data_IF_435813445856
#
_entry.id   IF_435813445856
#
_cell.length_a   1.000
_cell.length_b   1.000
_cell.length_c   1.000
_cell.angle_alpha   90.00
_cell.angle_beta   90.00
_cell.angle_gamma   90.00
#
_symmetry.space_group_name_H-M   'P 1'
#
loop_
_entity.id
_entity.type
_entity.pdbx_description
1 polymer ?
#
# COMPACT_ATOMS: atom_id res chain seq x y z
N UNK A 1 -13.75 39.26 -63.78
CA UNK A 1 -14.46 40.07 -62.72
C UNK A 1 -14.41 38.61 -61.58
N UNK A 2 -13.60 38.50 -60.67
CA UNK A 2 -12.89 39.78 -59.82
C UNK A 2 -14.13 40.23 -58.90
N UNK A 3 -14.25 39.75 -57.68
CA UNK A 3 -14.33 40.05 -56.66
C UNK A 3 -13.98 39.16 -55.65
N UNK A 4 -12.62 39.36 -54.63
CA UNK A 4 -12.39 39.31 -53.49
C UNK A 4 -13.40 39.67 -52.49
N UNK A 5 -13.53 38.92 -51.22
CA UNK A 5 -13.73 39.18 -50.02
C UNK A 5 -12.62 38.81 -49.31
N UNK A 6 -11.76 39.05 -48.58
CA UNK A 6 -11.16 39.31 -47.31
C UNK A 6 -11.70 39.19 -46.39
N UNK A 7 -11.91 38.25 -45.40
CA UNK A 7 -12.47 38.65 -43.62
C UNK A 7 -10.94 38.02 -42.56
N UNK A 8 -10.56 38.77 -41.61
CA UNK A 8 -9.04 39.02 -41.45
C UNK A 8 -10.41 38.76 -39.65
N UNK A 9 -8.74 37.49 -39.33
CA UNK A 9 -8.35 37.67 -38.09
C UNK A 9 -9.43 38.27 -36.60
N UNK A 10 -8.98 36.68 -35.53
CA UNK A 10 -8.48 37.44 -34.51
C UNK A 10 -7.85 36.23 -33.85
N UNK A 11 -6.67 35.95 -33.98
CA UNK A 11 -5.91 35.17 -32.78
C UNK A 11 -5.90 35.84 -31.28
N UNK A 12 -6.26 35.31 -30.56
CA UNK A 12 -6.29 35.71 -28.60
C UNK A 12 -5.03 34.44 -28.84
N UNK A 13 -4.36 35.59 -28.51
CA UNK A 13 -2.29 35.18 -28.22
C UNK A 13 -2.45 35.07 -26.31
N UNK A 14 -2.89 34.19 -25.67
CA UNK A 14 -2.71 34.03 -24.52
C UNK A 14 -1.58 34.64 -23.88
N UNK A 15 -1.08 35.98 -23.29
CA UNK A 15 0.21 36.17 -22.84
C UNK A 15 0.36 35.98 -21.35
N UNK A 16 0.49 34.53 -21.00
CA UNK A 16 1.34 34.60 -19.40
C UNK A 16 2.38 35.45 -19.23
N UNK A 17 2.14 36.15 -18.10
CA UNK A 17 3.09 36.94 -17.53
C UNK A 17 3.70 35.85 -16.58
N UNK A 18 4.69 35.72 -16.84
CA UNK A 18 5.81 35.51 -16.15
C UNK A 18 5.96 36.52 -15.36
N UNK A 19 5.48 36.83 -13.85
CA UNK A 19 6.40 37.40 -12.68
C UNK A 19 7.21 36.77 -12.21
N UNK A 20 8.30 37.47 -12.65
CA UNK A 20 10.05 37.03 -12.36
C UNK A 20 9.29 38.10 -10.86
N UNK A 21 10.31 36.70 -9.54
CA UNK A 21 10.17 37.46 -8.32
C UNK A 21 11.66 37.50 -8.11
N UNK A 22 12.44 38.50 -7.94
CA UNK A 22 13.51 38.41 -7.61
C UNK A 22 13.77 37.62 -5.84
N UNK A 23 15.61 37.41 -6.44
CA UNK A 23 16.59 36.60 -5.22
C UNK A 23 16.31 37.14 -4.03
N UNK A 24 16.56 36.01 -3.35
CA UNK A 24 16.88 36.26 -1.88
C UNK A 24 16.39 36.49 -0.27
N UNK A 25 16.29 35.66 0.55
CA UNK A 25 16.80 35.80 1.80
C UNK A 25 16.51 34.05 2.19
N UNK A 26 17.63 33.27 2.94
CA UNK A 26 17.53 32.41 4.16
C UNK A 26 16.86 32.00 4.60
N UNK A 27 16.35 31.42 5.13
CA UNK A 27 14.98 31.62 6.29
C UNK A 27 15.80 31.11 7.55
N UNK A 28 15.75 31.66 8.72
CA UNK A 28 16.49 31.08 9.72
C UNK A 28 16.24 29.69 10.04
N UNK A 29 17.41 28.91 10.30
CA UNK A 29 17.48 28.05 11.18
C UNK A 29 17.03 28.08 12.55
N UNK A 30 15.57 28.10 13.10
CA UNK A 30 15.64 28.11 14.55
C UNK A 30 16.31 26.77 15.06
N UNK A 31 17.38 26.81 15.48
CA UNK A 31 18.16 26.13 16.24
C UNK A 31 16.93 25.91 17.55
N UNK A 32 15.72 25.25 17.91
CA UNK A 32 15.17 24.78 19.25
C UNK A 32 16.15 24.84 20.40
N UNK A 33 16.71 25.78 20.59
CA UNK A 33 17.55 25.37 22.07
C UNK A 33 16.24 24.96 23.24
N UNK A 34 15.95 23.78 24.03
CA UNK A 34 15.38 23.22 24.63
C UNK A 34 15.03 24.79 25.98
N UNK A 35 14.31 24.74 26.29
CA UNK A 35 13.76 25.88 27.32
C UNK A 35 14.46 25.17 28.45
N UNK A 36 15.01 25.58 29.12
CA UNK A 36 15.36 25.37 30.42
C UNK A 36 14.04 25.50 31.44
N UNK A 37 13.46 23.80 31.74
CA UNK A 37 12.91 24.45 32.13
C UNK A 37 13.16 24.56 34.04
N UNK A 38 12.97 25.74 34.37
CA UNK A 38 13.48 26.20 35.90
C UNK A 38 11.78 25.61 36.53
N UNK A 39 12.22 24.23 36.72
CA UNK A 39 10.72 23.82 38.05
C UNK A 39 11.33 24.57 39.17
N UNK A 40 10.52 24.89 39.97
CA UNK A 40 10.08 25.69 41.14
C UNK A 40 10.28 24.84 42.38
N UNK A 41 11.69 25.14 42.77
CA UNK A 41 11.70 24.91 44.48
C UNK A 41 10.53 24.52 44.91
N UNK A 42 10.05 23.47 45.41
CA UNK A 42 9.28 23.50 46.94
C UNK A 42 10.03 21.60 47.54
N UNK A 43 11.09 22.10 48.51
CA UNK A 43 11.49 21.16 49.71
C UNK A 43 10.19 20.64 50.53
N UNK A 44 10.21 19.86 50.33
CA UNK A 44 9.92 18.66 51.42
C UNK A 44 11.14 17.38 50.78
N UNK A 45 11.79 17.70 52.03
CA UNK A 45 12.99 16.75 51.98
C UNK A 45 12.10 14.78 53.16
N UNK A 46 12.31 14.53 51.70
CA UNK A 46 12.39 13.08 52.52
C UNK A 46 13.55 12.17 51.83
N UNK A 47 14.18 12.08 53.07
CA UNK A 47 15.23 10.47 52.19
C UNK A 47 14.16 9.63 52.89
N UNK A 48 14.12 8.56 52.37
CA UNK A 48 13.83 7.08 52.31
C UNK A 48 14.68 6.20 51.03
N UNK A 49 15.91 5.97 51.18
CA UNK A 49 16.02 4.78 50.33
C UNK A 49 15.07 3.76 51.01
N UNK A 50 15.13 2.87 49.98
CA UNK A 50 14.39 0.97 49.54
C UNK A 50 13.86 1.62 48.39
N UNK A 51 14.40 0.66 47.28
CA UNK A 51 14.19 0.54 45.84
C UNK A 51 13.38 -1.11 46.81
N UNK A 52 11.91 -1.53 46.45
CA UNK A 52 11.98 -2.77 46.44
C UNK A 52 10.92 -2.98 44.82
N UNK A 53 11.96 -4.19 43.82
CA UNK A 53 11.29 -4.05 42.68
C UNK A 53 10.18 -5.22 42.83
N UNK A 54 8.97 -4.63 42.21
CA UNK A 54 8.22 -6.08 42.24
C UNK A 54 8.28 -6.29 40.91
N UNK A 55 8.94 -7.87 40.79
CA UNK A 55 9.33 -8.25 39.73
C UNK A 55 7.33 -8.94 39.25
N UNK A 56 6.55 -8.55 38.43
CA UNK A 56 5.40 -9.08 37.91
C UNK A 56 6.38 -9.47 36.64
N UNK A 57 6.30 -11.31 36.47
CA UNK A 57 6.59 -11.78 35.54
C UNK A 57 5.29 -12.47 35.05
N UNK A 58 4.73 -12.10 33.89
CA UNK A 58 3.82 -12.47 32.94
C UNK A 58 4.70 -13.23 32.46
N UNK A 59 4.67 -14.76 32.96
CA UNK A 59 5.10 -15.51 31.26
C UNK A 59 3.86 -15.99 30.51
N UNK A 60 3.99 -15.29 29.27
CA UNK A 60 3.22 -15.51 28.26
C UNK A 60 3.79 -16.88 27.52
N UNK A 61 3.50 -18.16 27.70
CA UNK A 61 3.97 -19.51 27.00
C UNK A 61 2.73 -19.62 25.85
N UNK A 62 2.88 -19.55 24.91
CA UNK A 62 1.82 -19.74 24.14
C UNK A 62 1.34 -21.34 24.05
N UNK A 63 0.35 -21.95 23.93
CA UNK A 63 0.17 -23.37 23.67
C UNK A 63 -1.55 -23.58 23.96
N UNK A 64 -2.60 -23.71 22.88
CA UNK A 64 -3.39 -24.52 22.39
C UNK A 64 -3.99 -25.31 23.67
N UNK A 65 -5.55 -25.07 23.43
CA UNK A 65 -6.59 -26.04 23.80
C UNK A 65 -7.14 -26.42 24.97
N UNK A 66 -8.19 -26.56 25.37
CA UNK A 66 -9.08 -27.45 25.40
C UNK A 66 -9.66 -27.70 27.79
N UNK A 67 -10.47 -26.81 27.96
CA UNK A 67 -11.68 -27.21 28.63
C UNK A 67 -11.54 -28.30 30.00
N UNK A 68 -11.20 -27.45 31.13
CA UNK A 68 -12.53 -27.55 31.94
C UNK A 68 -13.14 -26.32 33.00
N UNK A 69 -13.91 -26.40 33.10
CA UNK A 69 -15.15 -25.53 33.65
C UNK A 69 -14.53 -25.84 35.43
N UNK A 70 -13.87 -25.11 35.97
CA UNK A 70 -13.69 -24.81 37.71
C UNK A 70 -14.58 -23.85 37.85
N UNK A 71 -15.69 -24.18 38.85
CA UNK A 71 -16.82 -23.07 39.66
C UNK A 71 -15.81 -22.24 40.47
N UNK A 72 -15.02 -21.31 40.37
CA UNK A 72 -14.15 -20.56 40.83
C UNK A 72 -15.24 -18.98 40.97
N UNK A 73 -15.68 -18.85 42.40
CA UNK A 73 -16.74 -17.84 42.97
C UNK A 73 -15.82 -16.47 42.15
N UNK A 74 -16.90 -16.22 41.44
CA UNK A 74 -16.58 -14.82 41.71
C UNK A 74 -16.02 -14.15 43.22
N UNK A 75 -15.31 -13.47 43.20
CA UNK A 75 -15.06 -13.03 44.55
C UNK A 75 -15.60 -11.29 43.72
N UNK A 76 -16.99 -11.35 44.04
CA UNK A 76 -17.33 -9.99 43.66
C UNK A 76 -17.16 -9.49 44.76
N UNK A 77 -15.86 -8.22 44.39
CA UNK A 77 -15.30 -7.34 45.21
C UNK A 77 -15.81 -6.20 45.09
N UNK A 78 -17.30 -5.09 45.79
CA UNK A 78 -17.68 -4.50 45.87
C UNK A 78 -16.53 -3.21 46.28
N UNK A 79 -16.07 -2.42 45.19
CA UNK A 79 -15.16 -1.51 45.57
C UNK A 79 -16.12 -0.30 44.83
N UNK A 80 -17.50 0.08 45.41
CA UNK A 80 -18.18 1.35 44.49
C UNK A 80 -17.49 2.54 44.74
N UNK A 81 -16.37 2.81 45.13
CA UNK A 81 -15.54 4.09 45.62
C UNK A 81 -14.61 4.17 44.42
N UNK A 82 -14.06 3.47 43.60
CA UNK A 82 -13.20 3.36 42.58
C UNK A 82 -11.62 3.73 43.28
N UNK A 83 -11.00 3.31 44.42
CA UNK A 83 -9.84 2.69 45.18
C UNK A 83 -9.29 1.68 44.45
N UNK A 84 -7.86 1.56 43.62
CA UNK A 84 -7.00 0.96 42.89
C UNK A 84 -6.08 0.60 44.38
N UNK A 85 -6.22 -0.67 44.31
CA UNK A 85 -4.74 -1.47 45.14
C UNK A 85 -3.66 -1.01 44.60
N UNK A 86 -3.01 -0.84 45.31
CA UNK A 86 -1.28 -1.06 44.59
C UNK A 86 -0.14 -1.49 45.40
N UNK A 87 -0.53 -1.88 46.50
CA UNK A 87 0.08 -2.77 47.36
C UNK A 87 -0.65 -3.80 48.38
N UNK A 88 0.08 -5.12 47.91
CA UNK A 88 -0.55 -6.20 49.05
C UNK A 88 0.60 -6.73 50.16
N UNK A 89 0.64 -6.33 51.36
CA UNK A 89 0.90 -7.39 52.23
C UNK A 89 0.24 -8.44 53.07
N UNK A 90 0.21 -9.03 54.11
CA UNK A 90 -0.33 -10.13 54.67
C UNK A 90 -1.43 -9.60 55.69
N UNK A 91 -0.99 -7.76 56.05
CA UNK A 91 -1.83 -7.47 57.10
C UNK A 91 -2.60 -5.80 56.46
N UNK A 92 -2.16 -5.72 55.54
CA UNK A 92 -2.70 -4.22 54.82
C UNK A 92 -2.96 -3.83 52.97
N UNK A 93 -3.92 -3.38 53.04
CA UNK A 93 -4.35 -3.00 51.33
C UNK A 93 -4.21 -1.94 51.23
N UNK A 94 -2.86 -1.09 50.41
CA UNK A 94 -2.79 0.14 50.21
C UNK A 94 -3.65 0.30 49.00
N UNK A 95 -4.76 1.36 49.08
CA UNK A 95 -5.36 1.34 47.85
C UNK A 95 -5.45 2.89 47.49
N UNK A 96 -5.12 3.22 46.58
CA UNK A 96 -5.54 4.95 45.57
C UNK A 96 -6.65 5.29 45.06
N UNK A 97 -7.13 6.34 45.76
CA UNK A 97 -8.50 6.92 44.98
C UNK A 97 -8.16 7.41 43.17
N UNK A 98 -8.75 6.18 42.67
CA UNK A 98 -8.84 6.38 40.70
C UNK A 98 -8.83 7.80 40.60
N UNK A 99 -9.55 8.75 41.24
CA UNK A 99 -9.62 10.09 40.94
C UNK A 99 -8.16 10.88 41.42
N UNK A 100 -7.27 10.37 41.99
CA UNK A 100 -5.85 10.93 41.85
C UNK A 100 -4.76 10.22 41.49
N UNK A 101 -5.39 8.93 40.56
CA UNK A 101 -4.15 8.69 39.26
C UNK A 101 -4.29 9.47 38.14
N UNK A 102 -3.28 10.41 38.20
CA UNK A 102 -2.64 11.51 37.32
C UNK A 102 -2.66 10.83 35.98
N UNK A 103 -3.85 10.92 35.57
CA UNK A 103 -3.71 10.10 33.74
C UNK A 103 -2.54 11.02 32.89
N UNK A 104 -1.60 9.57 33.00
CA UNK A 104 -0.45 10.12 32.42
C UNK A 104 -0.92 10.81 30.76
N UNK A 105 0.02 11.77 30.30
CA UNK A 105 -0.35 12.79 29.60
C UNK A 105 0.68 12.06 28.61
N UNK A 106 0.61 12.00 27.36
CA UNK A 106 0.36 12.02 25.72
C UNK A 106 2.04 12.62 25.83
N UNK A 107 3.28 12.03 25.33
CA UNK A 107 4.41 12.70 25.21
C UNK A 107 5.13 12.79 24.03
N UNK A 108 6.62 13.60 24.02
CA UNK A 108 6.80 13.38 22.21
C UNK A 108 7.66 12.02 23.01
N UNK A 109 8.16 11.48 21.87
CA UNK A 109 9.27 10.25 22.01
C UNK A 109 10.39 10.03 21.46
N UNK A 110 10.82 11.19 20.63
CA UNK A 110 11.68 11.43 19.68
C UNK A 110 11.75 11.04 18.36
N UNK A 111 12.92 10.80 17.60
CA UNK A 111 12.83 10.69 16.12
C UNK A 111 13.21 9.07 15.84
N UNK A 112 12.03 8.35 14.88
CA UNK A 112 12.53 6.85 14.36
C UNK A 112 13.12 7.15 12.91
N UNK A 113 14.36 6.64 13.45
CA UNK A 113 15.66 6.59 12.40
C UNK A 113 14.99 5.36 11.13
N UNK A 114 14.41 5.46 10.37
CA UNK A 114 13.96 3.87 9.62
C UNK A 114 15.17 4.08 8.39
N UNK A 115 16.07 3.33 8.76
CA UNK A 115 16.88 2.70 8.21
C UNK A 115 16.57 2.47 6.54
N UNK A 116 16.86 3.14 5.23
CA UNK A 116 16.01 2.95 4.16
C UNK A 116 17.06 1.95 3.05
N UNK A 117 18.00 1.50 3.61
CA UNK A 117 19.10 0.71 3.24
C UNK A 117 18.79 -0.84 3.56
N UNK A 118 18.25 -1.16 4.41
CA UNK A 118 17.54 -2.02 5.14
C UNK A 118 16.15 -2.25 4.36
N UNK A 119 15.91 -1.91 4.35
CA UNK A 119 14.34 -1.99 3.85
C UNK A 119 13.58 -0.52 2.55
N UNK A 120 14.27 -0.65 1.44
CA UNK A 120 13.92 0.20 0.50
C UNK A 120 12.85 0.48 0.10
N UNK A 121 12.12 -0.46 -0.01
CA UNK A 121 10.42 -0.70 -0.75
C UNK A 121 9.91 -0.42 0.13
N UNK A 122 9.78 -0.49 1.75
CA UNK A 122 8.85 0.32 2.89
C UNK A 122 9.12 1.48 3.19
N UNK A 123 10.37 2.36 2.75
CA UNK A 123 11.12 3.57 2.74
C UNK A 123 10.43 4.10 1.66
N UNK A 124 10.33 3.51 0.20
CA UNK A 124 9.61 4.09 -0.44
C UNK A 124 8.11 4.71 -0.46
N UNK A 125 7.48 3.37 0.29
CA UNK A 125 6.31 3.87 0.76
C UNK A 125 6.02 5.36 1.55
N UNK A 126 6.86 4.80 2.49
CA UNK A 126 6.73 5.74 3.66
C UNK A 126 7.03 7.29 3.34
N UNK A 127 8.11 7.22 2.82
CA UNK A 127 8.91 8.52 1.73
C UNK A 127 7.92 9.39 1.24
N UNK A 128 7.08 8.49 0.38
CA UNK A 128 5.54 9.15 -0.72
C UNK A 128 4.64 9.54 -0.35
N UNK A 129 4.09 8.97 1.59
CA UNK A 129 3.41 9.17 2.46
C UNK A 129 3.78 10.38 2.79
N UNK A 130 4.48 11.03 3.69
CA UNK A 130 5.30 12.10 3.92
C UNK A 130 5.36 13.24 3.41
N UNK A 131 6.54 12.61 2.66
CA UNK A 131 7.14 13.87 1.47
C UNK A 131 6.07 14.49 0.72
N UNK A 132 5.21 14.07 -0.33
CA UNK A 132 4.45 13.68 -1.07
C UNK A 132 3.11 13.72 -1.34
N UNK A 133 2.31 12.88 -0.32
CA UNK A 133 1.26 12.92 -0.28
C UNK A 133 0.89 14.08 1.08
N UNK A 134 1.65 14.32 1.95
CA UNK A 134 1.95 15.11 3.08
C UNK A 134 2.10 16.49 2.69
N UNK A 135 3.00 16.65 1.82
CA UNK A 135 3.68 17.85 1.26
C UNK A 135 3.04 19.22 2.23
N UNK A 136 4.22 19.50 2.57
CA UNK A 136 4.26 21.19 3.02
C UNK A 136 2.94 21.04 4.70
N UNK A 137 2.98 19.98 4.99
CA UNK A 137 2.98 19.80 6.66
C UNK A 137 3.91 18.52 7.30
N UNK A 138 3.88 18.92 8.54
CA UNK A 138 4.66 18.25 9.15
C UNK A 138 3.50 16.87 9.76
N UNK A 139 4.40 15.79 9.34
CA UNK A 139 3.28 13.98 9.95
C UNK A 139 4.33 14.09 11.48
N UNK A 140 3.34 14.17 12.36
CA UNK A 140 3.26 13.30 13.70
C UNK A 140 3.02 11.71 13.30
N UNK A 141 3.47 11.00 14.44
CA UNK A 141 2.88 9.75 14.39
C UNK A 141 2.83 9.40 16.27
N UNK A 142 1.48 9.09 16.06
CA UNK A 142 0.81 9.11 17.44
C UNK A 142 0.58 7.23 17.41
N UNK A 143 0.53 6.90 18.84
CA UNK A 143 0.12 6.02 19.09
C UNK A 143 -1.16 5.19 19.07
N UNK A 144 -1.94 4.11 18.55
CA UNK A 144 -2.98 3.98 18.30
C UNK A 144 -3.57 4.15 19.51
N UNK A 145 -4.91 4.61 19.68
CA UNK A 145 -6.03 4.46 20.74
C UNK A 145 -7.55 3.44 19.76
N UNK A 146 -8.15 2.41 20.93
CA UNK A 146 -9.15 1.57 20.67
C UNK A 146 -10.03 2.06 19.57
N UNK A 147 -10.24 3.25 19.23
CA UNK A 147 -10.88 3.87 17.97
C UNK A 147 -9.99 4.38 17.13
N UNK A 148 -8.94 3.98 16.80
CA UNK A 148 -8.36 4.51 16.06
C UNK A 148 -8.23 3.15 14.48
N UNK A 149 -8.72 4.10 12.98
CA UNK A 149 -8.45 2.83 11.85
C UNK A 149 -8.05 2.14 11.69
N UNK A 150 -8.65 0.90 11.76
CA UNK A 150 -8.04 -0.51 11.51
C UNK A 150 -7.23 -0.67 10.14
N UNK A 151 -7.12 -1.88 9.48
CA UNK A 151 -6.54 -2.37 8.67
C UNK A 151 -7.23 -2.45 7.32
N UNK A 152 -8.72 -2.18 7.60
CA UNK A 152 -9.81 -2.73 6.56
C UNK A 152 -9.88 -1.04 5.79
N UNK A 153 -10.27 0.12 7.38
CA UNK A 153 -10.12 1.29 7.02
C UNK A 153 -8.66 1.82 6.14
N UNK A 154 -7.84 0.99 6.05
CA UNK A 154 -6.59 1.44 5.65
C UNK A 154 -6.92 0.73 3.74
N UNK A 155 -7.63 -0.08 4.00
CA UNK A 155 -8.19 -0.73 2.68
C UNK A 155 -7.07 -1.91 2.15
N UNK A 156 -6.61 -2.49 3.37
CA UNK A 156 -5.64 -3.43 3.07
C UNK A 156 -5.78 -4.74 3.48
N UNK A 157 -7.05 -5.19 4.78
CA UNK A 157 -7.62 -6.01 5.35
C UNK A 157 -8.46 -6.46 4.20
N UNK A 158 -8.86 -7.46 3.16
CA UNK A 158 -9.68 -7.71 2.77
C UNK A 158 -10.49 -9.33 2.97
N UNK A 159 -11.33 -9.33 2.28
CA UNK A 159 -12.37 -10.93 2.61
C UNK A 159 -11.09 -11.95 2.19
N UNK A 160 -10.39 -11.34 0.86
CA UNK A 160 -9.58 -12.91 0.53
C UNK A 160 -7.89 -12.43 0.86
N UNK A 161 -7.80 -11.62 2.19
CA UNK A 161 -6.42 -11.64 2.38
C UNK A 161 -5.89 -9.99 2.28
N UNK A 162 -5.25 -9.82 1.87
CA UNK A 162 -4.98 -8.47 0.74
C UNK A 162 -4.78 -8.05 -0.83
N UNK A 163 -5.47 -6.58 -1.07
CA UNK A 163 -5.18 -6.06 -2.25
C UNK A 163 -4.13 -6.87 -3.20
N UNK A 164 -2.88 -6.79 -2.78
CA UNK A 164 -1.80 -6.98 -3.88
C UNK A 164 -1.56 -8.58 -3.75
N UNK A 165 -2.14 -9.37 -3.07
CA UNK A 165 -2.35 -10.81 -3.45
C UNK A 165 -3.42 -11.11 -4.30
N UNK A 166 -4.23 -10.05 -4.88
CA UNK A 166 -6.00 -10.26 -5.32
C UNK A 166 -5.68 -9.79 -7.02
N UNK A 167 -6.17 -10.18 -8.10
CA UNK A 167 -6.30 -9.72 -9.07
C UNK A 167 -7.19 -8.83 -9.17
N UNK A 168 -6.91 -7.49 -9.86
CA UNK A 168 -6.08 -7.16 -10.86
C UNK A 168 -4.74 -6.45 -10.10
N UNK A 169 -4.90 -6.56 -8.70
CA UNK A 169 -3.94 -5.26 -8.64
C UNK A 169 -2.76 -5.67 -8.24
N UNK A 170 -2.51 -7.12 -7.48
CA UNK A 170 -1.01 -8.17 -7.61
C UNK A 170 -0.70 -8.38 -8.97
N UNK A 171 -1.67 -7.96 -10.11
CA UNK A 171 -0.36 -7.83 -11.30
C UNK A 171 0.17 -6.45 -12.03
N UNK A 172 -0.77 -5.71 -11.29
CA UNK A 172 -0.52 -4.29 -11.71
C UNK A 172 0.67 -3.64 -11.17
N UNK A 173 0.47 -3.74 -9.86
CA UNK A 173 1.55 -3.54 -8.70
C UNK A 173 2.78 -4.48 -8.23
N UNK A 174 2.94 -5.44 -8.45
CA UNK A 174 3.77 -6.28 -8.57
C UNK A 174 4.90 -5.83 -9.64
N UNK A 175 5.78 -5.56 -8.54
CA UNK A 175 7.47 -5.37 -9.42
C UNK A 175 7.71 -6.10 -9.96
N UNK A 176 7.91 -5.69 -11.82
CA UNK A 176 9.06 -6.81 -12.53
C UNK A 176 10.38 -7.66 -12.24
N UNK A 177 10.75 -6.70 -11.49
CA UNK A 177 12.05 -6.68 -10.37
C UNK A 177 12.20 -7.69 -9.76
N UNK A 178 10.90 -8.03 -8.99
CA UNK A 178 10.67 -9.20 -8.45
C UNK A 178 10.64 -10.74 -8.83
N UNK A 179 10.36 -11.03 -10.02
CA UNK A 179 9.72 -11.89 -11.12
C UNK A 179 10.37 -12.83 -11.31
N UNK A 180 11.84 -12.92 -10.59
CA UNK A 180 13.19 -13.93 -10.97
C UNK A 180 12.72 -14.66 -10.07
N UNK A 181 11.95 -14.55 -8.76
CA UNK A 181 11.77 -15.98 -7.58
C UNK A 181 10.44 -15.34 -7.21
N UNK A 182 9.19 -15.53 -8.29
CA UNK A 182 7.70 -15.75 -7.56
C UNK A 182 7.83 -16.96 -6.57
N UNK A 183 8.69 -17.92 -6.45
CA UNK A 183 8.23 -19.15 -5.50
C UNK A 183 8.73 -18.42 -4.02
N UNK A 184 9.31 -17.67 -3.53
CA UNK A 184 9.33 -17.28 -2.47
C UNK A 184 9.44 -15.98 -1.90
N UNK A 185 8.21 -14.89 -2.60
CA UNK A 185 8.05 -13.36 -2.88
C UNK A 185 6.79 -13.71 -2.07
N UNK A 186 6.36 -14.03 -0.97
CA UNK A 186 4.86 -13.08 -0.14
C UNK A 186 4.58 -11.93 -0.36
N UNK A 187 4.10 -11.56 -1.98
CA UNK A 187 3.76 -9.96 -1.68
C UNK A 187 2.82 -9.91 -0.28
N UNK A 188 3.22 -8.49 0.06
CA UNK A 188 2.18 -7.95 1.00
C UNK A 188 1.60 -6.65 0.79
N UNK A 189 0.69 -5.42 0.62
CA UNK A 189 0.78 -4.48 1.00
C UNK A 189 0.84 -3.80 1.91
N UNK A 190 2.37 -3.18 2.00
CA UNK A 190 2.38 -2.35 2.70
C UNK A 190 1.75 -1.00 2.93
N UNK A 191 1.46 -0.41 4.30
CA UNK A 191 0.82 0.53 4.33
C UNK A 191 1.52 1.62 4.98
N UNK A 192 1.24 3.12 4.69
CA UNK A 192 1.71 4.16 5.41
C UNK A 192 0.58 5.31 5.59
N UNK A 193 0.13 5.54 6.70
CA UNK A 193 0.66 5.41 7.88
C UNK A 193 -0.28 3.80 8.10
N UNK A 194 0.95 3.09 9.26
CA UNK A 194 0.88 1.99 9.64
C UNK A 194 -0.25 1.61 10.65
N UNK A 195 -0.82 0.43 11.07
CA UNK A 195 -2.15 -0.06 11.44
C UNK A 195 -1.86 0.00 12.89
N UNK A 196 -0.25 0.28 13.44
CA UNK A 196 0.24 0.33 14.63
C UNK A 196 0.54 2.36 15.00
N UNK A 197 0.03 2.97 13.73
CA UNK A 197 -0.32 4.31 14.33
C UNK A 197 -1.90 5.21 14.49
N UNK A 198 -1.93 6.06 14.76
CA UNK A 198 -3.27 6.43 14.79
C UNK A 198 -3.60 6.89 13.73
N UNK A 199 -4.70 6.65 13.65
CA UNK A 199 -5.36 7.01 11.81
C UNK A 199 -6.73 7.23 11.52
N UNK A 200 -7.08 8.51 10.77
CA UNK A 200 -8.66 8.74 10.81
C UNK A 200 -9.18 7.38 9.84
N UNK A 201 -10.55 7.34 10.00
CA UNK A 201 -11.25 6.48 9.23
C UNK A 201 -11.38 6.93 8.29
N UNK A 202 -11.66 5.83 6.82
CA UNK A 202 -11.86 6.00 5.38
C UNK A 202 -12.68 7.34 5.20
N UNK A 203 -12.44 8.33 4.74
CA UNK A 203 -13.49 8.83 3.81
C UNK A 203 -13.39 9.12 2.47
N UNK A 204 -14.14 9.13 1.95
CA UNK A 204 -14.54 8.86 0.34
C UNK A 204 -14.13 10.12 0.02
N UNK A 205 -14.80 11.38 0.80
CA UNK A 205 -14.73 12.89 0.19
C UNK A 205 -13.23 13.65 0.52
N UNK A 206 -12.06 13.04 1.21
CA UNK A 206 -10.92 13.36 1.46
C UNK A 206 -10.35 13.74 -0.24
N UNK A 207 -9.72 14.88 -0.10
CA UNK A 207 -9.24 15.73 -1.15
C UNK A 207 -7.97 15.32 -1.26
N UNK A 208 -7.22 14.26 -0.34
CA UNK A 208 -6.17 13.74 -0.16
C UNK A 208 -6.08 12.28 0.29
N UNK A 209 -5.09 11.49 -0.73
CA UNK A 209 -5.22 10.07 0.31
C UNK A 209 -4.67 10.05 1.78
N UNK A 210 -5.89 9.24 2.46
CA UNK A 210 -5.59 9.28 3.75
C UNK A 210 -4.45 8.30 4.14
N UNK A 211 -3.57 7.45 3.11
CA UNK A 211 -2.58 6.15 3.52
C UNK A 211 -2.51 5.82 2.04
N UNK A 212 -1.20 6.00 2.34
CA UNK A 212 -0.37 5.37 0.62
C UNK A 212 -0.42 3.48 1.03
N UNK A 213 -0.52 2.57 -0.09
CA UNK A 213 -0.70 1.74 -0.19
C UNK A 213 0.57 1.19 -1.33
N UNK A 214 1.21 0.01 -0.85
CA UNK A 214 2.60 -0.64 -1.92
C UNK A 214 2.33 -1.79 -2.02
N UNK A 215 2.81 -2.84 -2.78
CA UNK A 215 2.91 -3.91 -2.97
C UNK A 215 4.47 -4.63 -3.06
N UNK A 216 4.79 -4.72 -2.28
CA UNK A 216 6.65 -5.30 -1.87
C UNK A 216 6.95 -6.46 -1.28
N UNK A 217 8.12 -6.86 -1.25
CA UNK A 217 7.81 -8.05 -0.96
C UNK A 217 7.95 -7.90 0.96
N UNK A 218 7.48 -9.45 1.38
CA UNK A 218 6.67 -9.16 2.91
C UNK A 218 8.59 -9.38 3.73
N UNK A 219 9.79 -9.64 3.10
CA UNK A 219 10.60 -9.60 4.01
C UNK A 219 10.86 -8.21 4.33
N UNK A 220 11.28 -7.21 3.04
CA UNK A 220 11.08 -6.08 3.34
C UNK A 220 10.05 -4.78 4.05
N UNK A 221 8.45 -5.41 3.99
CA UNK A 221 7.54 -4.74 4.28
C UNK A 221 8.04 -5.59 6.52
N UNK A 222 8.44 -6.52 6.40
CA UNK A 222 8.80 -6.88 7.92
C UNK A 222 9.83 -6.39 9.07
N UNK A 223 10.55 -6.13 7.88
CA UNK A 223 11.69 -5.53 8.37
C UNK A 223 11.65 -3.55 8.60
N UNK A 224 10.39 -3.29 7.63
CA UNK A 224 10.16 -1.75 7.90
C UNK A 224 9.39 -1.63 9.02
N UNK A 225 8.66 -2.33 9.32
CA UNK A 225 7.50 -2.34 10.50
C UNK A 225 8.03 -3.09 11.67
N UNK A 226 9.19 -4.05 11.63
CA UNK A 226 9.91 -4.13 13.00
C UNK A 226 11.07 -3.33 13.36
N UNK A 227 11.64 -2.08 12.61
CA UNK A 227 12.35 -0.90 12.61
C UNK A 227 10.93 0.28 13.40
N UNK A 228 10.40 0.35 13.10
CA UNK A 228 9.10 1.38 14.01
C UNK A 228 8.70 0.55 15.45
N UNK A 229 8.68 -1.21 15.19
CA UNK A 229 8.18 -1.38 16.11
C UNK A 229 9.57 -1.28 17.73
N UNK A 230 10.72 -1.65 17.06
CA UNK A 230 12.31 -1.54 18.06
C UNK A 230 12.01 -0.17 18.78
N UNK A 231 12.30 0.85 18.27
CA UNK A 231 11.72 2.13 18.06
C UNK A 231 10.77 2.42 19.50
N UNK A 232 9.72 2.10 19.28
CA UNK A 232 8.66 1.97 20.40
C UNK A 232 8.71 1.26 21.25
N UNK A 233 9.36 0.23 21.43
CA UNK A 233 9.59 -0.55 22.13
C UNK A 233 11.40 -0.32 22.98
N UNK A 234 11.79 0.75 22.66
CA UNK A 234 12.95 1.14 23.28
C UNK A 234 14.35 -0.50 22.74
N UNK A 235 13.99 -1.33 21.49
CA UNK A 235 15.16 -1.76 21.89
C UNK A 235 16.13 -1.86 20.64
N UNK A 236 16.55 -2.77 20.35
CA UNK A 236 18.04 -3.01 18.98
C UNK A 236 18.32 -1.03 18.92
N UNK A 237 18.71 -0.60 17.57
CA UNK A 237 18.88 0.52 17.89
C UNK A 237 18.99 1.65 18.89
N UNK A 238 17.78 1.63 19.47
CA UNK A 238 17.42 2.61 20.32
C UNK A 238 17.61 2.04 21.56
N UNK A 239 17.64 0.70 21.87
CA UNK A 239 18.20 0.32 23.19
C UNK A 239 19.06 0.61 23.60
N UNK A 240 19.64 0.14 24.74
CA UNK A 240 21.14 0.92 25.76
C UNK A 240 22.35 0.19 24.78
N UNK A 241 23.01 1.28 24.57
CA UNK A 241 24.33 1.07 23.92
C UNK A 241 23.66 1.37 22.31
N UNK A 242 22.77 1.01 21.61
CA UNK A 242 22.25 1.04 20.10
C UNK A 242 22.93 2.39 19.50
N UNK A 243 23.00 2.39 18.80
CA UNK A 243 23.05 4.16 17.42
C UNK A 243 22.54 5.04 17.74
N UNK A 244 21.46 4.66 17.80
CA UNK A 244 19.97 5.78 17.64
C UNK A 244 19.83 5.76 19.37
N UNK A 245 20.04 5.68 20.45
CA UNK A 245 19.74 5.67 21.65
C UNK A 245 19.18 7.16 22.11
N UNK A 246 19.76 7.71 21.17
CA UNK A 246 19.83 9.55 21.97
C UNK A 246 19.02 10.05 20.76
N UNK A 247 18.10 9.49 19.80
CA UNK A 247 16.97 9.86 18.76
C UNK A 247 15.84 9.56 19.70
N UNK A 248 16.37 8.29 20.95
CA UNK A 248 14.44 7.92 21.12
C UNK A 248 14.39 8.62 23.02
N UNK A 249 13.43 9.20 23.45
CA UNK A 249 13.24 9.54 24.65
C UNK A 249 12.09 9.50 25.88
N UNK A 250 12.17 9.83 26.74
CA UNK A 250 11.51 9.30 27.58
C UNK A 250 11.94 7.47 28.27
N UNK A 251 11.18 7.24 28.98
CA UNK A 251 11.30 5.75 29.92
C UNK A 251 11.79 4.88 28.88
N UNK A 252 12.78 3.49 29.11
CA UNK A 252 12.81 2.75 28.21
C UNK A 252 11.97 1.72 27.88
N UNK A 253 10.47 1.83 28.50
CA UNK A 253 9.60 1.17 28.51
C UNK A 253 8.87 1.54 27.34
N UNK A 254 7.77 0.49 26.54
CA UNK A 254 6.88 0.82 25.14
C UNK A 254 6.31 2.04 25.13
N UNK A 255 5.63 2.88 24.24
CA UNK A 255 5.16 3.69 24.14
C UNK A 255 3.37 3.05 24.66
N UNK A 256 3.06 4.20 25.47
CA UNK A 256 1.53 4.07 25.56
C UNK A 256 0.64 4.87 24.69
N UNK A 257 -0.40 4.99 24.58
CA UNK A 257 -1.48 5.38 23.65
C UNK A 257 -1.29 6.91 24.05
N UNK A 258 -1.62 7.81 22.61
CA UNK A 258 -1.36 9.04 22.22
C UNK A 258 0.25 9.74 22.15
N UNK A 259 1.04 9.09 22.95
CA UNK A 259 2.43 9.18 22.83
C UNK A 259 2.86 9.31 21.23
N UNK A 260 3.64 10.07 20.95
CA UNK A 260 3.88 10.78 19.37
C UNK A 260 5.34 10.54 19.08
N UNK A 261 5.61 10.86 17.97
CA UNK A 261 6.99 10.77 17.44
C UNK A 261 7.04 11.03 15.91
N UNK A 262 8.19 11.77 15.71
CA UNK A 262 8.74 12.15 13.88
C UNK A 262 9.69 10.54 13.31
N UNK A 263 9.30 10.80 12.22
CA UNK A 263 9.82 9.40 11.03
C UNK A 263 11.34 9.70 10.41
N UNK A 264 12.54 9.52 10.89
CA UNK A 264 13.64 10.19 9.59
C UNK A 264 14.06 9.53 8.88
N UNK A 265 13.65 9.66 7.40
CA UNK A 265 14.58 8.23 6.42
C UNK A 265 15.78 8.37 6.11
N UNK A 266 16.77 8.09 7.28
CA UNK A 266 17.81 7.71 7.67
C UNK A 266 19.10 7.05 6.02
N UNK A 267 19.11 7.34 5.35
CA UNK A 267 20.52 6.96 4.18
C UNK A 267 21.99 6.88 4.46
N UNK A 268 22.41 6.94 5.60
CA UNK A 268 23.80 7.15 6.07
C UNK A 268 24.34 6.25 5.51
N UNK A 269 23.88 4.84 5.79
CA UNK A 269 24.31 3.65 5.59
C UNK A 269 24.83 3.15 4.33
N UNK A 270 24.53 4.04 3.27
CA UNK A 270 24.38 3.49 2.07
C UNK A 270 26.14 3.63 1.37
N UNK A 271 27.14 2.79 0.82
CA UNK A 271 28.35 2.77 0.64
C UNK A 271 28.39 3.50 -1.27
N UNK A 272 28.33 4.62 -1.09
CA UNK A 272 27.88 5.40 -2.72
C UNK A 272 29.21 4.89 -3.71
N UNK A 273 30.03 4.06 -3.06
CA UNK A 273 31.23 3.84 -4.19
C UNK A 273 30.58 2.49 -4.48
N UNK A 274 29.89 1.60 -3.88
CA UNK A 274 29.36 -0.09 -4.59
C UNK A 274 28.52 0.45 -5.33
N UNK A 275 28.59 0.16 -6.99
CA UNK A 275 27.47 0.60 -7.70
C UNK A 275 26.05 -0.23 -7.16
N UNK A 276 25.46 -1.31 -6.74
CA UNK A 276 24.83 -1.68 -6.11
C UNK A 276 23.92 -1.19 -5.23
N UNK A 277 24.47 -0.72 -4.07
CA UNK A 277 23.91 -0.14 -3.47
C UNK A 277 23.35 1.69 -3.79
N UNK A 278 24.51 2.49 -4.42
CA UNK A 278 23.91 3.41 -5.34
C UNK A 278 22.75 3.67 -6.17
N UNK A 279 22.56 2.55 -6.84
CA UNK A 279 21.82 2.22 -7.74
C UNK A 279 20.16 2.08 -6.70
N UNK A 280 20.48 1.41 -5.81
CA UNK A 280 19.27 1.28 -4.68
C UNK A 280 19.06 2.87 -4.03
N UNK A 281 19.84 3.26 -3.72
CA UNK A 281 19.77 4.95 -2.86
C UNK A 281 19.29 5.85 -4.23
N UNK A 282 19.54 5.97 -5.44
CA UNK A 282 18.91 6.82 -6.53
C UNK A 282 17.65 6.02 -6.96
N UNK A 283 17.00 5.03 -6.40
CA UNK A 283 15.62 4.57 -6.65
C UNK A 283 14.90 4.94 -5.25
N UNK A 284 15.03 5.49 -4.27
CA UNK A 284 14.69 6.24 -3.46
C UNK A 284 14.49 7.49 -3.54
N UNK A 285 13.71 7.60 -4.80
CA UNK A 285 13.04 9.01 -5.46
C UNK A 285 12.73 9.62 -4.43
N UNK A 286 11.72 9.39 -3.74
CA UNK A 286 11.22 10.19 -2.59
C UNK A 286 11.65 10.38 -1.61
N UNK A 287 12.62 10.21 -1.12
CA UNK A 287 13.35 9.87 0.25
C UNK A 287 14.61 11.09 0.05
N UNK A 288 14.85 11.59 -0.99
CA UNK A 288 16.08 12.88 -0.91
C UNK A 288 15.39 14.36 -0.35
N UNK A 289 16.46 14.72 -0.57
CA UNK A 289 15.84 16.14 -0.21
C UNK A 289 15.64 16.74 -1.49
N UNK A 290 14.34 17.15 -1.62
CA UNK A 290 13.51 17.55 -2.58
C UNK A 290 12.67 16.61 -4.01
N UNK A 291 12.10 16.08 -3.21
CA UNK A 291 11.62 14.63 -3.59
C UNK A 291 10.94 14.46 -5.25
N UNK A 292 11.14 13.76 -6.22
CA UNK A 292 10.35 14.39 -7.14
C UNK A 292 9.24 12.87 -6.76
N UNK A 293 7.90 13.68 -6.68
CA UNK A 293 6.95 13.14 -6.19
C UNK A 293 6.04 12.47 -7.36
N UNK A 294 6.77 12.32 -8.82
CA UNK A 294 5.84 11.74 -9.63
C UNK A 294 6.10 10.59 -9.30
N UNK A 295 4.42 9.81 -9.09
CA UNK A 295 4.87 8.62 -9.17
C UNK A 295 5.34 7.53 -9.77
N UNK A 296 5.81 6.08 -9.73
CA UNK A 296 6.28 5.36 -9.95
C UNK A 296 5.68 4.55 -10.71
N UNK A 297 4.60 4.56 -10.25
CA UNK A 297 2.88 3.92 -10.55
C UNK A 297 2.86 2.74 -9.73
N UNK A 298 3.42 2.46 -8.88
CA UNK A 298 3.15 1.74 -7.83
C UNK A 298 3.20 1.67 -6.52
N UNK A 299 2.45 3.56 -6.22
CA UNK A 299 1.75 3.89 -5.19
C UNK A 299 0.27 4.33 -5.60
N UNK A 300 -0.51 3.29 -4.26
CA UNK A 300 -1.91 3.35 -4.93
C UNK A 300 -2.47 4.08 -3.31
N UNK A 301 -3.74 4.06 -3.46
CA UNK A 301 -4.88 4.23 -2.45
C UNK A 301 -5.81 4.23 -2.71
N UNK A 302 -6.75 3.60 -1.36
CA UNK A 302 -8.23 3.01 -1.85
C UNK A 302 -9.24 4.39 -1.74
N UNK A 303 -9.87 4.01 -2.84
CA UNK A 303 -11.09 4.78 -3.50
C UNK A 303 -12.23 4.80 -2.69
N UNK A 304 -12.79 3.81 -2.86
CA UNK A 304 -13.93 3.14 -2.10
C UNK A 304 -13.52 1.95 -1.13
N UNK A 305 -14.21 2.17 -0.24
CA UNK A 305 -14.55 1.30 0.62
C UNK A 305 -15.97 0.50 1.01
N UNK A 306 -16.36 -0.71 0.64
CA UNK A 306 -17.07 -1.54 0.88
C UNK A 306 -16.72 -2.65 1.61
N UNK A 307 -17.74 -2.87 2.71
CA UNK A 307 -17.53 -4.17 3.29
C UNK A 307 -18.39 -5.01 3.00
N UNK A 308 -17.78 -6.37 4.15
CA UNK A 308 -18.39 -7.66 3.63
C UNK A 308 -19.98 -7.42 4.48
N UNK A 309 -20.91 -8.74 3.88
CA UNK A 309 -22.03 -8.59 4.58
C UNK A 309 -22.23 -8.47 6.46
N UNK A 310 -21.06 -8.82 6.97
CA UNK A 310 -20.55 -9.39 8.14
C UNK A 310 -19.95 -8.32 9.11
N UNK A 311 -19.46 -6.98 8.10
CA UNK A 311 -18.80 -5.55 8.97
C UNK A 311 -17.01 -5.84 8.51
N UNK A 312 -17.26 -7.07 9.02
CA UNK A 312 -15.24 -7.64 9.68
C UNK A 312 -14.06 -7.26 8.21
N UNK A 313 -14.73 -7.25 7.29
CA UNK A 313 -13.60 -6.88 6.28
C UNK A 313 -13.77 -5.63 5.14
N UNK A 314 -12.73 -5.51 4.27
CA UNK A 314 -13.43 -4.96 2.97
C UNK A 314 -13.11 -5.77 2.02
N UNK A 315 -14.32 -5.55 0.85
CA UNK A 315 -14.91 -6.60 0.30
C UNK A 315 -13.71 -6.78 -1.03
N UNK A 316 -13.34 -7.94 -1.48
CA UNK A 316 -12.98 -7.53 -2.68
C UNK A 316 -13.41 -9.74 -3.29
N UNK A 317 -13.34 -9.69 -4.59
CA UNK A 317 -13.79 -10.66 -5.14
C UNK A 317 -13.09 -11.01 -6.47
N UNK A 318 -13.43 -12.42 -6.84
CA UNK A 318 -12.89 -12.57 -7.91
C UNK A 318 -14.02 -13.41 -9.08
N UNK A 319 -14.38 -13.02 -10.30
CA UNK A 319 -14.00 -11.77 -10.93
C UNK A 319 -14.24 -10.39 -9.92
N UNK A 320 -13.07 -9.34 -10.72
CA UNK A 320 -12.97 -7.82 -9.59
C UNK A 320 -14.29 -7.48 -10.20
N UNK A 321 -15.18 -6.79 -9.19
CA UNK A 321 -16.22 -5.74 -9.96
C UNK A 321 -16.03 -4.41 -8.95
N UNK A 322 -15.46 -3.80 -9.91
CA UNK A 322 -15.62 -2.41 -9.58
C UNK A 322 -16.55 -1.93 -8.80
N UNK A 323 -17.92 -1.96 -8.97
CA UNK A 323 -19.35 -1.91 -8.64
C UNK A 323 -19.23 -2.01 -7.16
N UNK A 324 -18.53 -3.31 -7.02
CA UNK A 324 -19.22 -4.05 -5.56
C UNK A 324 -18.25 -4.44 -4.90
N UNK A 325 -16.62 -4.29 -5.28
CA UNK A 325 -16.15 -4.59 -4.15
C UNK A 325 -15.01 -2.70 -3.72
N UNK A 326 -14.11 -3.23 -2.77
CA UNK A 326 -13.40 -2.08 -2.60
C UNK A 326 -12.78 -1.57 -3.65
N UNK A 327 -12.71 -0.69 -4.18
CA UNK A 327 -11.66 0.58 -5.30
C UNK A 327 -10.52 0.82 -5.24
N UNK A 328 -9.57 0.63 -5.51
CA UNK A 328 -8.05 1.36 -5.77
C UNK A 328 -7.56 1.91 -7.08
N UNK A 329 -7.07 3.23 -6.83
CA UNK A 329 -7.06 4.07 -7.80
C UNK A 329 -4.74 4.45 -7.61
N UNK A 330 -4.64 4.30 -8.51
CA UNK A 330 -2.84 5.13 -8.30
C UNK A 330 -2.88 6.03 -8.21
N UNK A 331 -2.08 6.96 -7.02
CA UNK A 331 -2.35 7.93 -6.95
C UNK A 331 -1.32 8.89 -7.76
N UNK A 332 -2.66 9.90 -8.12
CA UNK A 332 -2.06 10.67 -9.21
C UNK A 332 -3.22 10.64 -10.52
N UNK A 333 -3.57 9.49 -10.73
CA UNK A 333 -4.53 9.15 -12.04
C UNK A 333 -6.09 9.45 -11.37
N UNK A 334 -7.06 9.58 -12.54
CA UNK A 334 -8.17 10.33 -12.17
C UNK A 334 -8.74 8.92 -11.98
N UNK A 335 -8.89 7.67 -12.22
CA UNK A 335 -9.62 6.63 -12.67
C UNK A 335 -9.28 5.64 -11.81
N UNK A 336 -10.22 4.72 -11.53
CA UNK A 336 -9.90 3.43 -10.33
C UNK A 336 -9.75 2.14 -11.48
N UNK A 337 -8.75 1.19 -10.76
CA UNK A 337 -8.22 0.37 -11.25
C UNK A 337 -9.37 -0.14 -11.53
N UNK A 338 -9.76 -1.07 -12.76
CA UNK A 338 -10.50 -2.18 -12.96
C UNK A 338 -9.76 -3.43 -13.68
N UNK A 339 -10.49 -4.26 -13.60
CA UNK A 339 -10.58 -5.87 -14.47
C UNK A 339 -10.93 -6.13 -15.94
N UNK A 340 -9.88 -5.90 -17.01
CA UNK A 340 -10.47 -6.23 -18.04
C UNK A 340 -9.88 -7.39 -18.68
N UNK A 341 -10.86 -7.75 -19.81
CA UNK A 341 -10.70 -9.22 -20.46
C UNK A 341 -10.57 -9.37 -21.53
N UNK A 342 -9.35 -10.20 -22.45
CA UNK A 342 -8.86 -10.23 -23.77
C UNK A 342 -9.22 -12.03 -24.10
N UNK A 343 -10.44 -12.30 -24.69
CA UNK A 343 -11.04 -13.21 -25.24
C UNK A 343 -9.66 -13.47 -26.55
N UNK A 344 -8.74 -14.00 -27.19
CA UNK A 344 -8.22 -14.38 -28.72
C UNK A 344 -9.04 -15.55 -28.69
N UNK A 345 -9.60 -15.94 -30.30
CA UNK A 345 -9.90 -16.85 -30.89
C UNK A 345 -9.09 -17.39 -31.84
N UNK A 346 -8.14 -18.37 -32.01
CA UNK A 346 -7.26 -18.94 -32.73
C UNK A 346 -8.01 -20.27 -33.73
N UNK A 347 -8.19 -19.82 -34.68
CA UNK A 347 -8.78 -20.68 -35.72
C UNK A 347 -8.34 -20.93 -37.30
N UNK A 348 -8.87 -22.06 -38.15
CA UNK A 348 -8.38 -21.89 -39.63
C UNK A 348 -7.40 -23.51 -38.75
N UNK A 349 -7.48 -23.95 -40.31
CA UNK A 349 -6.53 -25.15 -40.71
C UNK A 349 -5.02 -24.93 -40.46
N UNK A 350 -4.16 -23.60 -40.50
CA UNK A 350 -2.99 -23.18 -40.35
C UNK A 350 -2.78 -22.22 -38.89
N UNK A 351 -3.63 -22.21 -38.24
CA UNK A 351 -4.10 -21.66 -37.18
C UNK A 351 -3.69 -19.88 -36.95
N UNK A 352 -3.90 -19.31 -38.32
CA UNK A 352 -4.09 -17.73 -38.80
C UNK A 352 -5.07 -16.99 -38.58
N UNK A 353 -6.48 -17.55 -38.05
CA UNK A 353 -7.41 -16.59 -38.07
C UNK A 353 -7.60 -16.25 -36.83
N UNK A 354 -7.28 -14.74 -36.28
CA UNK A 354 -7.65 -14.29 -34.94
C UNK A 354 -8.86 -13.33 -34.89
N UNK A 355 -9.81 -13.82 -33.87
CA UNK A 355 -10.41 -12.87 -33.65
C UNK A 355 -10.15 -12.26 -32.09
N UNK A 356 -10.80 -11.34 -31.77
CA UNK A 356 -10.72 -10.84 -30.39
C UNK A 356 -11.41 -10.35 -30.10
N UNK A 357 -12.13 -10.28 -28.61
CA UNK A 357 -13.08 -9.40 -27.83
C UNK A 357 -12.30 -9.02 -26.51
N UNK A 358 -12.90 -7.32 -26.38
CA UNK A 358 -12.53 -7.18 -25.07
C UNK A 358 -13.71 -7.10 -24.28
N UNK A 359 -13.42 -7.44 -22.78
CA UNK A 359 -14.93 -7.39 -22.06
C UNK A 359 -14.54 -6.62 -20.45
N UNK A 360 -15.30 -6.15 -19.96
CA UNK A 360 -14.96 -5.71 -18.41
C UNK A 360 -16.20 -6.34 -17.79
N UNK A 361 -16.03 -6.58 -16.25
CA UNK A 361 -16.95 -7.35 -15.24
C UNK A 361 -17.55 -5.88 -14.45
N UNK A 362 -18.86 -5.61 -14.66
CA UNK A 362 -19.45 -4.61 -14.25
C UNK A 362 -20.83 -5.41 -13.75
N UNK A 363 -20.68 -4.74 -12.19
CA UNK A 363 -22.69 -4.98 -12.00
C UNK A 363 -23.05 -6.53 -12.02
N UNK A 364 -21.55 -7.59 -12.11
CA UNK A 364 -22.40 -8.91 -12.40
C UNK A 364 -22.33 -9.09 -13.64
N UNK A 365 -21.91 -8.46 -14.61
CA UNK A 365 -22.06 -8.78 -16.37
C UNK A 365 -21.33 -8.29 -16.74
N UNK A 366 -20.46 -9.17 -17.36
CA UNK A 366 -19.87 -8.70 -18.43
C UNK A 366 -20.64 -7.96 -19.76
N UNK A 367 -19.56 -6.74 -19.96
CA UNK A 367 -19.75 -6.05 -21.18
C UNK A 367 -18.89 -6.01 -22.36
N UNK A 368 -19.18 -6.44 -23.29
CA UNK A 368 -18.14 -6.32 -25.01
C UNK A 368 -17.70 -4.24 -24.95
N UNK A 369 -16.71 -4.25 -24.96
CA UNK A 369 -16.02 -2.89 -24.98
C UNK A 369 -15.49 -2.95 -26.30
N UNK A 370 -15.02 -3.69 -27.34
CA UNK A 370 -14.43 -4.04 -28.53
C UNK A 370 -14.21 -5.38 -28.83
N UNK A 371 -14.56 -5.58 -30.18
CA UNK A 371 -13.96 -6.35 -30.66
C UNK A 371 -13.58 -6.52 -32.47
N UNK A 372 -12.93 -7.44 -32.94
CA UNK A 372 -12.24 -7.60 -34.04
C UNK A 372 -12.92 -9.19 -34.52
N UNK A 373 -13.65 -9.15 -35.65
CA UNK A 373 -13.99 -10.53 -36.06
C UNK A 373 -12.93 -11.22 -36.94
N UNK A 374 -13.21 -12.63 -37.24
CA UNK A 374 -11.44 -13.04 -37.30
C UNK A 374 -11.21 -12.97 -38.71
N UNK A 375 -9.97 -12.66 -38.65
CA UNK A 375 -9.04 -12.42 -40.01
C UNK A 375 -7.38 -13.04 -39.93
N UNK A 376 -7.18 -13.41 -41.12
CA UNK A 376 -5.52 -13.94 -40.81
C UNK A 376 -4.55 -13.26 -40.11
N UNK A 377 -3.59 -13.31 -39.80
CA UNK A 377 -2.96 -12.68 -38.52
C UNK A 377 -1.62 -13.58 -38.85
N UNK A 378 -0.30 -12.83 -39.49
CA UNK A 378 0.90 -14.10 -39.53
C UNK A 378 1.83 -13.61 -38.17
N UNK A 379 2.77 -14.89 -38.05
CA UNK A 379 3.91 -14.47 -36.84
C UNK A 379 4.36 -12.90 -37.27
N UNK A 380 4.54 -12.14 -36.45
CA UNK A 380 5.06 -11.12 -35.99
C UNK A 380 4.43 -9.59 -36.13
N UNK A 381 3.14 -9.91 -37.26
CA UNK A 381 2.02 -8.79 -36.97
C UNK A 381 1.28 -8.22 -35.85
N UNK A 382 0.46 -7.26 -36.05
CA UNK A 382 -0.37 -7.20 -34.99
C UNK A 382 -1.40 -6.83 -35.31
N UNK A 383 -2.52 -6.24 -34.74
CA UNK A 383 -3.66 -5.71 -34.94
C UNK A 383 -4.00 -4.31 -33.08
N UNK A 384 -4.65 -3.61 -33.65
CA UNK A 384 -5.10 -2.50 -32.46
C UNK A 384 -6.52 -2.64 -32.58
N UNK A 385 -7.41 -2.77 -31.02
CA UNK A 385 -8.69 -2.49 -30.79
C UNK A 385 -8.44 -0.71 -30.45
N UNK A 386 -9.36 -0.16 -31.23
CA UNK A 386 -9.34 0.88 -30.67
C UNK A 386 -9.79 1.65 -29.11
N UNK A 387 -9.24 2.83 -28.50
CA UNK A 387 -10.09 3.12 -27.67
C UNK A 387 -11.66 3.73 -27.63
N UNK A 388 -12.68 3.34 -26.26
CA UNK A 388 -13.60 3.73 -26.29
C UNK A 388 -13.94 4.23 -24.98
N UNK A 389 -15.56 4.63 -24.84
CA UNK A 389 -15.71 5.83 -23.47
C UNK A 389 -15.38 4.67 -22.29
N UNK A 390 -15.45 3.39 -22.41
CA UNK A 390 -15.28 2.77 -21.12
C UNK A 390 -14.01 1.64 -21.37
N UNK A 391 -13.39 1.65 -23.07
CA UNK A 391 -12.03 1.78 -22.57
C UNK A 391 -11.39 2.76 -23.02
N UNK A 392 -10.45 3.15 -21.88
CA UNK A 392 -9.97 4.86 -21.90
C UNK A 392 -8.03 4.24 -22.95
N UNK A 393 -7.63 3.41 -23.57
CA UNK A 393 -6.85 3.76 -24.51
C UNK A 393 -6.81 2.24 -24.73
N UNK A 394 -5.94 2.02 -26.25
CA UNK A 394 -6.57 1.47 -27.13
C UNK A 394 -5.39 0.03 -26.56
N UNK A 395 -6.30 -1.03 -27.03
CA UNK A 395 -5.25 -2.03 -26.90
C UNK A 395 -4.68 -3.18 -28.39
N UNK A 396 -2.83 -2.64 -28.14
CA UNK A 396 -2.77 -3.78 -29.16
C UNK A 396 -2.28 -5.38 -29.23
N UNK A 397 -2.45 -6.01 -30.04
CA UNK A 397 -1.93 -7.02 -29.75
C UNK A 397 -1.03 -7.84 -30.93
N UNK A 398 -0.15 -8.27 -30.43
CA UNK A 398 0.88 -8.58 -31.42
C UNK A 398 1.14 -10.50 -31.28
N UNK A 399 0.89 -10.97 -32.21
CA UNK A 399 1.34 -12.56 -32.70
C UNK A 399 2.88 -12.68 -32.15
N UNK A 400 3.17 -13.44 -31.34
CA UNK A 400 4.74 -13.76 -31.36
C UNK A 400 5.36 -15.24 -31.59
N UNK A 401 4.15 -16.13 -32.32
CA UNK A 401 4.78 -17.33 -32.86
C UNK A 401 3.33 -17.57 -33.59
N UNK A 402 3.83 -18.89 -34.60
CA UNK A 402 3.05 -19.71 -35.47
C UNK A 402 2.45 -20.60 -34.36
N UNK A 403 2.14 -20.90 -33.19
CA UNK A 403 1.48 -21.27 -32.15
C UNK A 403 -0.21 -20.58 -32.00
N UNK A 404 -0.63 -21.07 -31.45
CA UNK A 404 -2.29 -20.55 -30.89
C UNK A 404 -2.19 -19.95 -29.68
N UNK A 405 -1.04 -19.65 -29.14
CA UNK A 405 -1.07 -19.22 -27.60
C UNK A 405 0.06 -18.16 -27.42
N UNK A 406 0.92 -17.88 -28.12
CA UNK A 406 1.93 -16.67 -27.86
C UNK A 406 1.39 -15.69 -28.41
N UNK A 407 1.01 -14.27 -27.46
CA UNK A 407 0.66 -12.91 -28.14
C UNK A 407 1.01 -12.20 -26.83
N UNK A 408 1.41 -11.22 -26.97
CA UNK A 408 1.97 -9.94 -26.25
C UNK A 408 0.28 -9.22 -26.65
N UNK A 409 0.17 -8.23 -25.45
CA UNK A 409 -1.04 -7.72 -25.18
C UNK A 409 -0.30 -6.33 -24.66
N UNK A 410 -0.92 -4.86 -25.15
CA UNK A 410 -0.14 -3.78 -24.52
C UNK A 410 -1.24 -2.99 -24.90
N UNK A 411 -1.94 -2.52 -23.80
CA UNK A 411 -2.77 -1.46 -23.30
C UNK A 411 -2.49 -0.34 -22.91
N UNK A 412 -2.91 0.75 -23.76
CA UNK A 412 -1.96 2.12 -23.57
C UNK A 412 -0.93 2.54 -24.73
N UNK A 413 0.27 2.93 -24.39
CA UNK A 413 0.94 3.82 -25.50
C UNK A 413 2.38 3.46 -24.23
N UNK A 414 3.30 2.88 -23.99
CA UNK A 414 4.62 3.28 -23.40
C UNK A 414 5.25 4.36 -23.54
N UNK A 415 5.51 5.19 -22.61
CA UNK A 415 6.02 6.78 -22.73
C UNK A 415 7.41 6.85 -21.12
N UNK A 416 8.32 7.98 -21.70
CA UNK A 416 8.78 7.91 -19.73
C UNK A 416 8.15 8.69 -19.11
N UNK A 417 8.08 7.44 -18.26
CA UNK A 417 7.44 8.11 -17.21
C UNK A 417 5.46 8.34 -17.17
N UNK A 418 5.10 7.96 -18.16
CA UNK A 418 3.65 7.64 -18.09
C UNK A 418 3.16 6.25 -17.35
N UNK A 419 2.27 6.46 -17.20
CA UNK A 419 2.14 5.34 -15.65
C UNK A 419 0.57 4.64 -16.32
N UNK A 420 -0.47 4.67 -16.98
CA UNK A 420 -0.92 4.34 -17.47
C UNK A 420 -1.32 3.45 -18.74
N UNK A 421 -0.04 2.86 -18.60
CA UNK A 421 -0.26 1.41 -19.35
C UNK A 421 0.30 0.14 -19.06
N UNK A 422 -0.06 -0.94 -19.74
CA UNK A 422 0.05 -2.58 -18.84
C UNK A 422 0.34 -3.23 -20.27
N UNK A 423 1.34 -4.05 -19.82
CA UNK A 423 1.50 -5.11 -20.86
C UNK A 423 2.12 -6.19 -20.01
N UNK A 424 1.63 -7.54 -20.98
CA UNK A 424 2.27 -9.04 -21.05
C UNK A 424 2.07 -9.77 -22.01
N UNK A 425 2.57 -10.82 -21.86
CA UNK A 425 2.39 -11.85 -22.52
C UNK A 425 1.61 -13.08 -21.97
N UNK A 426 1.36 -13.45 -22.93
CA UNK A 426 0.04 -14.94 -22.78
C UNK A 426 0.50 -15.89 -22.26
N UNK A 427 1.60 -16.04 -21.65
CA UNK A 427 2.80 -17.02 -20.88
C UNK A 427 3.18 -16.66 -19.26
N UNK A 428 2.94 -15.32 -19.50
CA UNK A 428 3.37 -14.37 -17.88
C UNK A 428 2.60 -14.59 -16.78
N UNK A 429 3.03 -14.99 -15.59
CA UNK A 429 2.67 -15.33 -14.35
C UNK A 429 2.74 -14.57 -13.45
N UNK A 430 1.99 -14.54 -12.54
CA UNK A 430 2.31 -13.76 -11.17
C UNK A 430 1.91 -14.98 -10.24
N UNK A 431 1.54 -13.80 -8.98
CA UNK A 431 1.20 -14.08 -7.99
C UNK A 431 -0.35 -14.40 -7.68
N UNK A 432 -0.64 -15.85 -7.65
CA UNK A 432 -1.85 -16.53 -8.03
C UNK A 432 -2.56 -17.04 -7.29
N UNK A 433 -2.45 -16.92 -5.86
CA UNK A 433 -2.95 -17.66 -5.04
C UNK A 433 -4.74 -17.39 -4.89
N UNK A 434 -5.36 -16.23 -5.81
CA UNK A 434 -6.49 -16.66 -5.64
C UNK A 434 -6.60 -15.59 -7.11
N UNK A 435 -6.08 -16.44 -8.16
CA UNK A 435 -6.53 -15.83 -9.38
C UNK A 435 -7.59 -16.77 -10.01
N UNK A 436 -8.44 -16.66 -10.87
CA UNK A 436 -9.90 -16.93 -10.93
C UNK A 436 -9.55 -18.55 -11.50
N UNK A 437 -8.66 -19.15 -11.95
CA UNK A 437 -8.55 -20.73 -11.35
C UNK A 437 -7.27 -20.67 -10.76
N UNK A 438 -7.56 -21.23 -9.95
CA UNK A 438 -6.60 -21.87 -8.47
C UNK A 438 -5.55 -22.21 -8.50
N UNK A 439 -3.89 -21.65 -8.13
CA UNK A 439 -2.88 -21.84 -8.75
C UNK A 439 -2.11 -22.38 -9.65
N UNK A 440 -2.45 -21.51 -11.19
CA UNK A 440 -1.64 -21.24 -12.14
C UNK A 440 -0.98 -20.13 -12.60
N UNK A 441 -1.62 -18.90 -11.56
CA UNK A 441 -0.93 -17.39 -11.68
C UNK A 441 -0.82 -16.87 -13.11
N UNK A 442 -1.66 -17.37 -14.61
CA UNK A 442 -0.95 -17.23 -15.53
C UNK A 442 -2.75 -15.94 -15.90
N UNK A 443 -1.61 -15.10 -16.55
CA UNK A 443 -2.64 -14.02 -17.00
C UNK A 443 -3.47 -14.07 -18.10
N UNK A 444 -3.04 -15.24 -18.78
CA UNK A 444 -4.13 -15.90 -19.66
C UNK A 444 -4.25 -17.57 -18.98
N UNK A 445 -5.29 -18.15 -19.25
CA UNK A 445 -5.92 -19.58 -19.71
C UNK A 445 -5.88 -19.93 -21.11
N UNK A 446 -5.87 -21.26 -21.64
CA UNK A 446 -6.40 -21.73 -22.48
C UNK A 446 -7.18 -22.54 -22.60
N UNK A 447 -8.60 -22.68 -23.76
CA UNK A 447 -9.25 -23.30 -23.76
C UNK A 447 -9.86 -23.68 -25.49
N UNK A 448 -9.94 -25.34 -25.27
CA UNK A 448 -10.53 -26.05 -27.21
C UNK A 448 -11.33 -25.15 -27.10
N UNK A 449 -11.82 -24.97 -28.34
CA UNK A 449 -13.00 -24.28 -29.32
C UNK A 449 -13.15 -25.74 -29.65
N UNK A 450 -14.16 -26.21 -29.88
CA UNK A 450 -15.03 -27.79 -30.21
C UNK A 450 -15.98 -26.92 -31.40
N UNK A 451 -15.57 -28.35 -32.43
CA UNK A 451 -16.81 -27.94 -33.17
C UNK A 451 -18.16 -28.09 -32.74
N UNK A 452 -19.44 -27.65 -33.48
CA UNK A 452 -20.87 -27.74 -32.86
C UNK A 452 -20.43 -29.58 -33.68
N UNK A 453 -19.93 -29.95 -34.80
CA UNK A 453 -19.80 -31.53 -35.07
C UNK A 453 -19.00 -32.50 -34.31
N UNK A 454 -19.94 -33.04 -34.00
CA UNK A 454 -18.70 -33.84 -32.99
C UNK A 454 -17.74 -34.88 -33.59
N UNK A 455 -17.82 -34.84 -35.32
CA UNK A 455 -16.98 -35.87 -36.01
C UNK A 455 -15.57 -34.82 -36.30
N UNK A 456 -15.61 -33.39 -35.74
CA UNK A 456 -14.56 -32.76 -36.03
C UNK A 456 -13.94 -32.11 -34.88
N UNK A 457 -12.27 -33.10 -34.72
CA UNK A 457 -12.14 -32.72 -33.46
C UNK A 457 -11.38 -31.69 -32.90
N UNK A 458 -11.43 -30.49 -33.49
CA UNK A 458 -11.12 -29.10 -33.11
C UNK A 458 -11.27 -28.37 -34.18
N UNK A 459 -12.18 -27.17 -33.75
CA UNK A 459 -12.08 -25.90 -34.49
C UNK A 459 -11.44 -24.76 -34.08
N UNK A 460 -10.61 -24.98 -32.97
CA UNK A 460 -9.49 -24.33 -32.50
C UNK A 460 -9.40 -23.76 -31.17
N UNK A 461 -8.40 -22.98 -30.64
CA UNK A 461 -8.04 -22.80 -29.72
C UNK A 461 -8.48 -21.18 -29.00
N UNK A 462 -9.38 -21.04 -27.85
CA UNK A 462 -9.17 -19.74 -27.01
C UNK A 462 -8.12 -19.33 -25.82
N UNK A 463 -7.76 -18.19 -26.14
CA UNK A 463 -7.14 -17.85 -25.21
C UNK A 463 -7.84 -16.41 -24.42
N UNK A 464 -8.16 -16.90 -23.47
CA UNK A 464 -8.57 -15.87 -22.22
C UNK A 464 -7.54 -15.51 -21.08
N UNK A 465 -7.48 -13.47 -21.36
CA UNK A 465 -6.08 -12.99 -20.35
C UNK A 465 -7.07 -11.86 -19.80
N UNK A 466 -6.46 -11.89 -18.44
CA UNK A 466 -7.00 -10.54 -17.55
C UNK A 466 -6.06 -9.84 -17.20
N UNK A 467 -6.47 -8.54 -16.86
CA UNK A 467 -5.28 -7.72 -16.86
C UNK A 467 -5.91 -6.23 -16.15
N UNK A 468 -5.16 -5.50 -15.54
CA UNK A 468 -5.09 -4.37 -14.87
C UNK A 468 -5.85 -3.19 -15.78
N UNK A 469 -6.30 -2.02 -15.68
CA UNK A 469 -6.87 -0.37 -16.82
C UNK A 469 -7.22 0.27 -15.86
N UNK A 470 -7.16 1.38 -15.66
CA UNK A 470 -7.74 2.59 -15.38
C UNK A 470 -7.56 3.79 -16.64
#
# INVERSE_FOLDING_TARGET
MIFSLLTFLRLVAVQHVIKTVPLGQGLPIRTLVPATVIDGLNNLDYNATHGITAHFSHAETSGSMYTNTLDDKDVDWPLANGDIPFELSEDTTLAQADSNLVKRVPAYRGVCKMDCKLSPEACTNACYYQNCIMAGQTVQYVEPHAGSADRVQAGVAVSQGTPCQQWPFGQRFMDPRLQANLTQLRIQTDEWPMYSQQRDDFDPSATRPQSSLRCIGGSDNSRGGNTVKRFREGTGEWGPGGRFVSDRLGSPAKFDEGDWYDIEFYLGDFNLNDPTERAIYDALKYCHPQPDCKNDGFQFHMSNLRLTDLGASGKLGQPYDHEKHNTYRITGEPADIRQFHISLDVTGLTNDQVSARVYVYENGVETELASKTAAPMANGTSFTLPASNTLPQPIRVDRLSTGCLDFAVLYGTPAPGAINWFSFNSRDSGWARWALKERDGRYCTSELIRDPNPQVQMSGMRLKCTFPAW
#
